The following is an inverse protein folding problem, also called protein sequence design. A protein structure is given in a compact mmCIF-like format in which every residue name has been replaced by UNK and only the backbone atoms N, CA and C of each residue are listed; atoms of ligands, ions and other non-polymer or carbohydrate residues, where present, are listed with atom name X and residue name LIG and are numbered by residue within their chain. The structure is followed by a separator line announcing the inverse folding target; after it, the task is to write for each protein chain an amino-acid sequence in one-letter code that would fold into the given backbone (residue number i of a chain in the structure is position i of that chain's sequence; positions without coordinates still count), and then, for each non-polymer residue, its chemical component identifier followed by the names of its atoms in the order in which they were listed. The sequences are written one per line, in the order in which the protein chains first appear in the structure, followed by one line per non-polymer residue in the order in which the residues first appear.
data_IF_318789934311
#
_entry.id   IF_318789934311
#
_cell.length_a   1.000
_cell.length_b   1.000
_cell.length_c   1.000
_cell.angle_alpha   90.00
_cell.angle_beta   90.00
_cell.angle_gamma   90.00
#
_symmetry.space_group_name_H-M   'P 1'
#
loop_
_entity.id
_entity.type
_entity.pdbx_description
1 polymer ?
#
# COMPACT_ATOMS: atom_id res chain seq x y z
N UNK A 1 -5.15 9.52 0.64
CA UNK A 1 -3.78 10.15 0.86
C UNK A 1 -3.85 11.41 0.03
N UNK A 2 -3.84 11.41 -1.15
CA UNK A 2 -3.42 12.48 -2.45
C UNK A 2 -4.68 13.72 -2.73
N UNK A 3 -5.49 13.38 -1.62
CA UNK A 3 -6.84 14.38 -1.53
C UNK A 3 -6.95 15.70 -1.27
N UNK A 4 -5.26 15.93 -0.34
CA UNK A 4 -5.09 16.90 -0.09
C UNK A 4 -4.94 18.45 -1.26
N UNK A 5 -4.92 19.51 -0.33
CA UNK A 5 -5.00 20.52 -1.32
C UNK A 5 -3.87 20.86 -2.59
N UNK A 6 -2.62 20.56 -1.64
CA UNK A 6 -1.59 20.58 -2.43
C UNK A 6 -1.04 19.56 -3.48
N UNK A 7 -1.71 18.34 -3.33
CA UNK A 7 -1.08 17.54 -3.96
C UNK A 7 -2.82 17.50 -5.19
N UNK A 8 -3.57 18.18 -4.54
CA UNK A 8 -4.75 18.61 -5.86
C UNK A 8 -4.20 19.52 -7.26
N UNK A 9 -3.54 20.29 -6.41
CA UNK A 9 -3.15 21.74 -7.08
C UNK A 9 -1.93 21.12 -7.87
N UNK A 10 -0.72 20.47 -7.21
CA UNK A 10 -0.26 19.80 -8.35
C UNK A 10 -0.29 18.87 -9.57
N UNK A 11 -1.73 18.42 -8.74
CA UNK A 11 -1.47 16.72 -10.01
C UNK A 11 -2.67 18.27 -10.97
N UNK A 12 -3.44 18.82 -10.72
CA UNK A 12 -4.07 19.33 -12.52
C UNK A 12 -3.37 20.27 -13.21
N UNK A 13 -2.36 21.02 -12.28
CA UNK A 13 -1.36 21.80 -13.13
C UNK A 13 -0.52 21.24 -13.76
N UNK A 14 -0.33 19.87 -13.53
CA UNK A 14 0.45 19.15 -14.59
C UNK A 14 -0.15 17.91 -15.54
N UNK A 15 -1.43 17.46 -15.14
CA UNK A 15 -2.23 16.84 -16.11
C UNK A 15 -3.20 17.60 -17.17
N UNK A 16 -3.80 18.64 -16.20
CA UNK A 16 -4.69 19.41 -16.86
C UNK A 16 -6.29 18.95 -16.55
N UNK A 17 -6.55 18.24 -15.54
CA UNK A 17 -7.61 17.86 -15.17
C UNK A 17 -7.26 17.35 -13.76
N UNK A 18 -8.64 17.25 -12.63
CA UNK A 18 -7.98 17.45 -11.32
C UNK A 18 -8.46 15.50 -10.83
N UNK A 19 -7.90 15.28 -9.81
CA UNK A 19 -7.70 13.89 -9.23
C UNK A 19 -9.45 13.25 -8.74
N UNK A 20 -10.01 14.33 -9.08
CA UNK A 20 -11.68 13.77 -8.96
C UNK A 20 -12.03 13.86 -10.11
N UNK A 21 -11.86 13.96 -11.16
CA UNK A 21 -11.82 13.48 -12.68
C UNK A 21 -11.28 12.18 -13.24
N UNK A 22 -10.07 12.28 -12.81
CA UNK A 22 -9.63 10.77 -12.80
C UNK A 22 -10.13 9.96 -12.19
N UNK A 23 -11.05 9.68 -10.94
CA UNK A 23 -11.48 8.69 -10.23
C UNK A 23 -12.69 8.64 -10.70
N UNK A 24 -13.77 9.78 -11.15
CA UNK A 24 -14.77 9.43 -11.34
C UNK A 24 -14.66 8.82 -12.65
N UNK A 25 -14.01 9.10 -13.68
CA UNK A 25 -14.15 8.89 -14.98
C UNK A 25 -13.45 7.38 -15.00
N UNK A 26 -12.40 7.02 -14.26
CA UNK A 26 -11.55 5.91 -14.39
C UNK A 26 -12.89 4.61 -13.66
N UNK A 27 -13.74 5.28 -12.60
CA UNK A 27 -14.73 4.50 -12.42
C UNK A 27 -15.75 4.01 -13.31
N UNK A 28 -16.26 5.52 -13.95
CA UNK A 28 -17.17 5.35 -15.40
C UNK A 28 -17.00 4.08 -16.02
N UNK A 29 -15.50 4.63 -16.85
CA UNK A 29 -14.67 3.96 -17.68
C UNK A 29 -14.70 2.12 -17.46
N UNK A 30 -14.53 1.95 -16.24
CA UNK A 30 -14.56 0.84 -15.63
C UNK A 30 -16.08 -0.23 -15.94
N UNK A 31 -17.02 0.32 -15.79
CA UNK A 31 -18.17 -0.09 -15.62
C UNK A 31 -18.60 -0.46 -17.55
N UNK A 32 -18.51 0.52 -18.18
CA UNK A 32 -18.45 0.79 -19.79
C UNK A 32 -17.75 -0.56 -20.20
N UNK A 33 -16.11 -0.54 -19.65
CA UNK A 33 -15.73 -1.80 -20.60
C UNK A 33 -16.10 -2.76 -20.08
N UNK A 34 -16.69 -2.88 -18.75
CA UNK A 34 -17.07 -4.38 -18.03
C UNK A 34 -18.44 -4.82 -19.04
N UNK A 35 -19.28 -3.86 -19.24
CA UNK A 35 -20.40 -4.12 -20.11
C UNK A 35 -20.50 -4.47 -21.75
N UNK A 36 -18.99 -3.35 -21.88
CA UNK A 36 -18.68 -3.36 -23.77
C UNK A 36 -17.20 -3.56 -23.42
N UNK A 37 -16.54 -4.62 -23.88
CA UNK A 37 -14.87 -4.71 -24.53
C UNK A 37 -14.65 -3.62 -25.53
N UNK A 38 -15.22 -2.97 -26.16
CA UNK A 38 -14.61 -1.70 -26.59
C UNK A 38 -15.66 -0.52 -26.44
N UNK A 39 -15.08 0.71 -26.61
CA UNK A 39 -15.88 1.79 -26.57
C UNK A 39 -15.12 2.74 -27.58
N UNK A 40 -16.77 3.13 -28.26
CA UNK A 40 -16.31 4.34 -29.32
C UNK A 40 -17.15 5.65 -29.04
N UNK A 41 -18.23 5.98 -28.11
CA UNK A 41 -18.77 7.05 -27.16
C UNK A 41 -19.06 6.39 -26.07
N UNK A 42 -19.15 6.79 -24.92
CA UNK A 42 -19.50 6.54 -23.56
C UNK A 42 -21.15 6.58 -23.48
N UNK A 43 -21.91 5.73 -23.43
CA UNK A 43 -23.57 5.77 -22.69
C UNK A 43 -23.99 6.40 -21.54
N UNK A 44 -23.09 6.01 -20.39
CA UNK A 44 -23.42 6.88 -19.01
C UNK A 44 -23.73 8.26 -19.62
N UNK A 45 -24.03 8.99 -18.73
CA UNK A 45 -24.43 10.24 -19.08
C UNK A 45 -23.38 10.94 -17.64
N UNK A 46 -23.15 10.30 -16.82
CA UNK A 46 -22.02 11.21 -16.19
C UNK A 46 -20.98 11.61 -16.87
N UNK A 47 -20.31 10.16 -17.82
CA UNK A 47 -19.38 10.85 -19.21
C UNK A 47 -19.25 11.42 -20.17
N UNK A 48 -20.63 11.04 -20.15
CA UNK A 48 -21.09 12.17 -22.07
C UNK A 48 -21.49 13.69 -21.48
N UNK A 49 -21.70 14.06 -19.87
CA UNK A 49 -22.27 15.53 -19.71
C UNK A 49 -20.34 15.82 -19.31
N UNK A 50 -19.65 15.56 -19.24
CA UNK A 50 -18.15 15.71 -18.81
C UNK A 50 -16.86 15.58 -19.81
N UNK A 51 -16.94 15.46 -20.81
CA UNK A 51 -16.71 15.27 -22.31
C UNK A 51 -15.32 15.60 -22.65
N UNK A 52 -15.03 17.12 -21.77
CA UNK A 52 -13.65 17.68 -22.16
C UNK A 52 -12.54 17.32 -21.14
N UNK A 53 -12.94 17.16 -19.16
CA UNK A 53 -12.52 15.55 -18.78
C UNK A 53 -12.21 14.61 -19.16
N UNK A 54 -13.32 14.33 -19.70
CA UNK A 54 -13.12 12.75 -20.27
C UNK A 54 -12.16 12.47 -21.32
N UNK A 55 -11.81 13.05 -22.22
CA UNK A 55 -10.83 13.32 -23.17
C UNK A 55 -9.75 13.37 -22.82
N UNK A 56 -9.31 14.26 -21.77
CA UNK A 56 -7.89 14.32 -21.29
C UNK A 56 -7.87 13.56 -20.35
N UNK A 57 -8.35 12.40 -19.33
CA UNK A 57 -8.07 11.49 -18.38
C UNK A 57 -8.17 10.29 -19.81
N UNK A 58 -8.93 9.98 -20.88
CA UNK A 58 -8.38 9.06 -21.99
C UNK A 58 -7.00 9.24 -22.55
N UNK A 59 -6.76 10.75 -22.77
CA UNK A 59 -5.22 10.85 -23.46
C UNK A 59 -4.33 10.44 -22.63
N UNK A 60 -4.47 10.76 -20.81
CA UNK A 60 -3.36 10.26 -20.12
C UNK A 60 -3.57 8.53 -19.77
N UNK A 61 -4.64 7.99 -19.40
CA UNK A 61 -4.40 6.84 -19.32
C UNK A 61 -4.16 5.58 -20.65
N UNK A 62 -5.16 5.82 -22.14
CA UNK A 62 -4.69 5.51 -23.07
C UNK A 62 -3.33 5.25 -23.52
N UNK A 63 -3.08 4.87 -24.37
CA UNK A 63 -2.29 4.67 -25.95
C UNK A 63 -2.52 4.31 -27.19
N UNK A 64 -1.87 4.37 -27.92
CA UNK A 64 -2.15 3.91 -29.45
C UNK A 64 -1.78 2.93 -29.62
N UNK A 65 -2.00 1.79 -30.17
CA UNK A 65 -1.08 0.14 -30.50
C UNK A 65 -0.01 0.37 -30.86
N UNK A 66 0.48 1.10 -32.08
CA UNK A 66 1.98 0.96 -32.18
C UNK A 66 2.66 1.47 -30.85
N UNK A 67 2.19 2.60 -30.32
CA UNK A 67 2.77 3.64 -28.93
C UNK A 67 2.81 1.99 -28.25
N UNK A 68 1.64 1.24 -27.89
CA UNK A 68 1.70 -0.07 -26.49
C UNK A 68 2.60 -0.65 -27.06
N UNK A 69 2.68 -1.35 -28.56
CA UNK A 69 3.80 -2.30 -28.50
C UNK A 69 4.99 -1.95 -28.78
N UNK A 70 5.21 -0.61 -29.17
CA UNK A 70 6.96 -0.51 -28.52
C UNK A 70 6.95 -0.09 -26.84
N UNK A 71 6.36 0.15 -26.67
CA UNK A 71 7.09 0.06 -24.64
C UNK A 71 6.96 -1.13 -23.99
N UNK A 72 6.12 -2.35 -24.90
CA UNK A 72 5.64 -3.54 -24.19
C UNK A 72 6.98 -4.50 -24.91
N UNK A 73 7.54 -4.17 -25.89
CA UNK A 73 8.75 -4.42 -26.72
C UNK A 73 9.96 -4.07 -25.52
N UNK A 74 9.76 -2.94 -25.08
CA UNK A 74 11.40 -2.66 -24.62
C UNK A 74 11.08 -3.05 -23.46
N UNK A 75 10.28 -3.48 -22.79
CA UNK A 75 10.34 -3.70 -21.55
C UNK A 75 10.35 -5.52 -21.70
N UNK A 76 9.85 -6.12 -22.36
CA UNK A 76 10.29 -7.38 -22.93
C UNK A 76 11.77 -7.63 -23.27
N UNK A 77 12.13 -6.65 -23.71
CA UNK A 77 13.23 -6.42 -23.99
C UNK A 77 14.54 -6.39 -23.15
N UNK A 78 14.07 -5.57 -21.56
CA UNK A 78 14.94 -5.74 -20.88
C UNK A 78 15.01 -6.62 -19.67
N UNK A 79 13.68 -7.12 -19.72
CA UNK A 79 13.39 -8.32 -18.76
C UNK A 79 14.34 -9.43 -19.53
N UNK A 80 13.93 -9.71 -20.56
CA UNK A 80 15.21 -10.68 -21.16
C UNK A 80 16.40 -10.76 -20.75
N UNK A 81 16.89 -9.31 -21.06
CA UNK A 81 18.43 -8.98 -20.82
C UNK A 81 18.85 -9.28 -19.44
N UNK A 82 17.81 -9.17 -18.06
CA UNK A 82 18.20 -9.20 -16.96
C UNK A 82 17.82 -10.41 -16.36
N UNK A 83 17.08 -11.62 -17.03
CA UNK A 83 17.03 -12.79 -16.74
C UNK A 83 17.90 -13.46 -17.48
N UNK A 84 18.77 -13.39 -17.98
CA UNK A 84 19.52 -14.02 -19.37
C UNK A 84 18.96 -15.34 -19.61
N UNK A 85 17.97 -15.13 -20.42
CA UNK A 85 16.72 -15.36 -21.41
C UNK A 85 15.75 -16.49 -20.60
N UNK A 86 15.80 -16.46 -19.31
CA UNK A 86 14.51 -17.20 -18.24
C UNK A 86 13.41 -16.28 -18.64
N UNK A 87 12.69 -16.56 -18.89
CA UNK A 87 11.04 -15.60 -19.52
C UNK A 87 10.00 -15.97 -17.85
N UNK A 88 10.09 -15.74 -17.35
CA UNK A 88 8.91 -15.46 -16.06
C UNK A 88 7.88 -14.59 -16.64
N UNK A 89 6.82 -15.47 -17.63
CA UNK A 89 6.12 -14.71 -18.15
C UNK A 89 4.87 -14.26 -17.41
N UNK A 90 4.73 -15.14 -16.26
CA UNK A 90 3.49 -14.35 -15.32
C UNK A 90 4.31 -12.97 -14.32
N UNK A 91 5.66 -13.04 -14.52
CA UNK A 91 5.87 -11.69 -13.76
C UNK A 91 6.35 -10.41 -14.45
N UNK A 92 5.92 -10.51 -16.05
CA UNK A 92 6.53 -9.28 -16.46
C UNK A 92 5.67 -8.37 -16.26
N UNK A 93 6.13 -6.93 -16.41
CA UNK A 93 5.67 -5.75 -16.20
C UNK A 93 4.74 -5.49 -17.34
N UNK A 94 3.80 -5.08 -17.19
CA UNK A 94 2.73 -4.92 -18.01
C UNK A 94 2.50 -3.29 -18.50
N UNK A 95 2.59 -2.59 -19.55
CA UNK A 95 2.26 -1.51 -19.89
C UNK A 95 0.60 -1.05 -19.21
N UNK A 96 -0.18 -2.04 -19.46
CA UNK A 96 -1.63 -1.64 -19.03
C UNK A 96 -1.81 -1.43 -17.46
N UNK A 97 -0.79 -1.33 -16.48
CA UNK A 97 -1.12 -1.17 -15.39
C UNK A 97 -0.84 0.85 -15.37
N UNK A 98 0.19 1.38 -16.27
CA UNK A 98 0.48 2.55 -16.83
C UNK A 98 -0.80 3.19 -17.48
N UNK A 99 -1.16 2.89 -18.56
CA UNK A 99 -2.26 2.72 -19.18
C UNK A 99 -3.06 1.65 -19.66
N UNK A 100 -4.30 1.63 -18.89
CA UNK A 100 -5.25 0.51 -18.62
C UNK A 100 -5.77 0.80 -20.03
N UNK A 101 -6.09 1.75 -21.07
CA UNK A 101 -6.78 1.68 -22.00
C UNK A 101 -5.49 1.95 -23.60
N UNK A 102 -5.76 0.82 -24.45
CA UNK A 102 -5.91 0.90 -25.99
C UNK A 102 -6.53 1.69 -26.53
N UNK A 103 -6.12 2.81 -27.25
CA UNK A 103 -6.86 3.01 -28.81
C UNK A 103 -6.69 2.76 -30.09
N UNK A 104 -7.51 2.08 -30.84
CA UNK A 104 -7.40 1.38 -31.63
C UNK A 104 -7.30 2.64 -32.70
N UNK A 105 -6.76 2.55 -34.35
CA UNK A 105 -6.67 2.75 -35.63
C UNK A 105 -8.02 3.71 -35.83
N UNK A 106 -9.17 3.17 -35.81
CA UNK A 106 -10.83 3.64 -35.90
C UNK A 106 -10.71 4.38 -34.89
N UNK A 107 -10.58 4.92 -33.69
CA UNK A 107 -10.76 5.79 -32.85
C UNK A 107 -11.16 5.11 -31.53
N UNK A 108 -11.70 3.69 -31.96
CA UNK A 108 -12.15 3.12 -30.50
C UNK A 108 -11.06 2.68 -29.22
N UNK A 109 -11.71 3.08 -28.29
CA UNK A 109 -11.16 2.06 -26.89
C UNK A 109 -11.33 0.88 -26.44
N UNK A 110 -10.06 0.24 -26.22
CA UNK A 110 -10.61 -0.89 -25.30
C UNK A 110 -9.52 -1.07 -24.01
N UNK A 111 -10.13 -1.21 -23.03
CA UNK A 111 -9.29 -1.57 -21.76
C UNK A 111 -9.28 -3.17 -21.31
N UNK A 112 -8.39 -3.96 -21.67
CA UNK A 112 -8.05 -5.23 -21.48
C UNK A 112 -8.43 -5.86 -20.36
N UNK A 113 -8.33 -4.94 -19.38
CA UNK A 113 -8.65 -5.11 -17.89
C UNK A 113 -9.33 -4.45 -17.23
N UNK A 114 -10.51 -3.71 -17.22
CA UNK A 114 -10.83 -2.88 -17.04
C UNK A 114 -10.31 -2.37 -15.19
N UNK A 115 -10.29 -3.16 -14.68
CA UNK A 115 -9.85 -3.06 -12.99
C UNK A 115 -8.56 -2.08 -12.81
N UNK A 116 -7.49 -2.18 -13.66
CA UNK A 116 -6.45 -1.06 -13.91
C UNK A 116 -7.03 0.16 -14.18
N UNK A 117 -8.20 0.40 -14.59
CA UNK A 117 -8.39 2.00 -14.37
C UNK A 117 -8.63 2.19 -12.75
N UNK A 118 -9.49 1.25 -11.94
CA UNK A 118 -9.39 2.33 -10.74
C UNK A 118 -8.26 1.89 -9.77
N UNK A 119 -7.05 1.01 -10.46
CA UNK A 119 -5.58 0.63 -9.85
C UNK A 119 -4.71 1.99 -10.48
N UNK A 120 -4.95 2.80 -11.58
CA UNK A 120 -4.32 3.92 -11.54
C UNK A 120 -4.81 4.87 -11.42
N UNK A 121 -6.22 5.06 -10.76
CA UNK A 121 -6.95 6.36 -10.22
C UNK A 121 -6.37 5.91 -8.84
N UNK A 122 -6.26 5.37 -8.28
CA UNK A 122 -6.43 5.11 -6.64
C UNK A 122 -4.74 4.50 -6.01
N UNK A 123 -3.88 3.67 -6.07
CA UNK A 123 -2.42 3.35 -5.84
C UNK A 123 -1.45 3.98 -7.47
N UNK A 124 -2.02 3.66 -7.92
CA UNK A 124 -1.54 4.65 -9.26
C UNK A 124 -1.41 5.73 -9.12
N UNK A 125 -1.74 6.56 -8.40
CA UNK A 125 -1.47 8.10 -8.12
C UNK A 125 -0.11 8.41 -7.37
N UNK A 126 0.36 7.09 -6.80
CA UNK A 126 1.54 7.60 -6.61
C UNK A 126 2.94 7.99 -7.30
N UNK A 127 2.69 7.46 -8.20
CA UNK A 127 3.31 7.56 -9.14
C UNK A 127 3.47 9.02 -10.25
N UNK A 128 2.15 9.78 -10.02
CA UNK A 128 2.56 11.16 -10.51
C UNK A 128 3.26 12.41 -9.53
N UNK A 129 3.78 11.70 -8.38
CA UNK A 129 4.29 12.63 -7.39
C UNK A 129 5.38 11.56 -6.68
N UNK A 130 6.17 11.01 -7.84
CA UNK A 130 7.26 10.87 -7.44
C UNK A 130 8.85 12.11 -8.09
N UNK A 131 8.51 13.06 -8.85
CA UNK A 131 8.93 14.20 -8.71
C UNK A 131 9.83 14.55 -7.81
N UNK A 132 11.21 15.09 -7.92
CA UNK A 132 11.84 15.98 -6.69
C UNK A 132 11.12 16.87 -5.87
N UNK A 133 10.31 17.82 -6.76
CA UNK A 133 9.05 18.92 -6.63
C UNK A 133 8.06 18.58 -5.96
N UNK A 134 7.82 17.24 -6.05
CA UNK A 134 6.29 16.54 -5.35
C UNK A 134 6.91 15.75 -3.63
N UNK A 135 8.10 16.55 -3.10
CA UNK A 135 8.95 15.44 -1.68
C UNK A 135 7.74 16.05 -1.19
N UNK A 136 7.70 17.17 -0.89
CA UNK A 136 6.70 17.20 0.52
C UNK A 136 5.23 16.72 0.76
N UNK A 137 5.15 16.77 -0.75
CA UNK A 137 2.88 16.03 -0.91
C UNK A 137 3.35 14.70 -0.44
N UNK A 138 4.49 13.83 -1.44
CA UNK A 138 4.84 12.53 -0.45
C UNK A 138 5.25 12.41 0.98
N UNK A 139 5.41 13.60 2.14
CA UNK A 139 5.82 13.12 3.28
C UNK A 139 4.51 13.57 4.02
N UNK A 140 3.29 14.43 3.18
CA UNK A 140 2.29 14.80 3.72
C UNK A 140 1.36 13.46 3.44
N UNK A 141 1.37 12.51 2.00
CA UNK A 141 0.82 11.64 1.87
C UNK A 141 1.31 10.26 3.06
N UNK A 142 2.37 10.24 3.14
CA UNK A 142 2.88 9.44 4.54
C UNK A 142 2.29 9.47 5.96
N UNK A 143 2.13 10.83 6.51
CA UNK A 143 1.51 11.23 7.39
C UNK A 143 -0.09 10.69 7.08
N UNK A 144 -0.58 11.05 6.36
CA UNK A 144 -1.97 10.62 6.01
C UNK A 144 -2.09 8.99 6.29
N UNK A 145 -1.54 8.12 5.93
CA UNK A 145 -1.06 6.59 5.30
C UNK A 145 -1.18 6.39 6.84
N UNK A 146 -0.12 7.50 8.05
CA UNK A 146 -0.04 6.45 9.66
C UNK A 146 -1.61 6.72 10.06
N UNK A 147 -1.74 8.27 10.12
CA UNK A 147 -3.37 8.70 10.63
C UNK A 147 -4.35 7.52 9.86
N UNK A 148 -4.42 7.58 8.52
CA UNK A 148 -4.85 6.08 8.54
C UNK A 148 -5.31 4.96 8.76
N UNK A 149 -4.45 4.36 8.91
CA UNK A 149 -4.02 2.94 9.97
C UNK A 149 -4.54 3.45 11.49
N UNK A 150 -4.35 4.51 12.09
CA UNK A 150 -4.35 4.97 13.40
C UNK A 150 -6.35 5.00 13.38
N UNK A 151 -6.79 5.20 12.70
CA UNK A 151 -7.81 5.68 12.12
C UNK A 151 -8.71 3.95 12.45
N UNK A 152 -8.26 3.48 11.49
CA UNK A 152 -9.03 2.21 10.67
C UNK A 152 -9.02 1.15 11.66
N UNK A 153 -7.91 0.96 12.51
CA UNK A 153 -7.76 -0.27 13.81
C UNK A 153 -9.35 0.05 14.69
N UNK A 154 -9.63 1.48 15.53
CA UNK A 154 -10.44 1.66 16.31
C UNK A 154 -11.88 1.32 15.52
N UNK A 155 -12.07 1.86 14.50
CA UNK A 155 -12.90 2.17 13.61
C UNK A 155 -13.59 0.50 13.32
N UNK A 156 -13.06 -0.57 13.01
CA UNK A 156 -13.49 -1.94 13.12
C UNK A 156 -13.34 -2.62 14.76
N UNK A 157 -12.08 -2.56 15.39
CA UNK A 157 -12.32 -3.25 16.94
C UNK A 157 -12.25 -2.10 17.79
N UNK A 158 -13.19 -1.30 18.03
CA UNK A 158 -13.78 -0.27 18.83
C UNK A 158 -13.61 -0.91 20.70
N UNK A 159 -12.79 -1.39 20.92
CA UNK A 159 -12.42 -1.58 22.32
C UNK A 159 -11.12 -1.71 21.81
N UNK A 160 -10.04 -1.41 20.81
CA UNK A 160 -8.84 -1.07 20.80
C UNK A 160 -8.71 0.89 20.47
N UNK A 161 -7.63 1.27 21.38
CA UNK A 161 -7.40 2.81 21.04
C UNK A 161 -5.74 2.60 20.54
N UNK A 162 -5.79 3.81 19.40
CA UNK A 162 -4.37 4.12 18.98
C UNK A 162 -4.02 5.52 19.22
N UNK A 163 -2.60 5.60 19.51
CA UNK A 163 -1.71 6.24 19.71
C UNK A 163 -0.96 7.08 18.36
N UNK A 164 -0.47 8.22 18.64
CA UNK A 164 0.91 8.75 17.67
C UNK A 164 1.81 7.88 18.04
N UNK A 165 3.06 8.22 17.22
CA UNK A 165 4.24 8.10 17.52
C UNK A 165 4.72 8.64 19.19
N UNK A 166 5.55 8.48 19.63
CA UNK A 166 5.94 9.27 20.71
C UNK A 166 7.54 9.22 20.99
N UNK A 167 8.38 10.22 21.75
CA UNK A 167 9.28 10.37 21.55
C UNK A 167 10.33 9.73 22.88
N UNK A 168 11.08 8.98 22.92
CA UNK A 168 11.73 7.60 23.76
C UNK A 168 13.11 8.43 23.84
N UNK A 169 13.70 8.21 25.14
CA UNK A 169 15.00 8.79 25.74
C UNK A 169 15.53 9.42 26.18
N UNK A 170 16.44 10.11 26.42
CA UNK A 170 16.77 11.27 26.99
C UNK A 170 16.98 12.31 26.22
N UNK A 171 17.48 13.93 26.92
CA UNK A 171 17.55 14.40 26.47
C UNK A 171 19.16 14.75 25.31
N UNK A 172 20.28 13.81 25.61
CA UNK A 172 21.15 13.71 24.87
C UNK A 172 21.18 12.59 23.91
N UNK A 173 19.92 11.58 24.37
CA UNK A 173 19.73 10.65 23.25
C UNK A 173 18.36 10.07 22.93
N UNK A 174 17.47 10.47 21.97
CA UNK A 174 16.25 10.86 21.70
C UNK A 174 15.83 9.73 20.63
N UNK A 175 14.70 8.80 20.33
CA UNK A 175 14.54 8.36 19.27
C UNK A 175 12.59 8.01 19.22
N UNK A 176 12.14 8.47 18.55
CA UNK A 176 10.72 7.92 18.07
C UNK A 176 10.37 6.69 18.25
N UNK A 177 9.73 5.88 18.66
CA UNK A 177 8.28 5.00 18.91
C UNK A 177 8.43 4.56 17.32
N UNK A 178 7.57 3.31 17.04
CA UNK A 178 7.20 3.04 16.02
C UNK A 178 5.46 4.10 15.44
N UNK A 179 5.26 4.07 14.51
CA UNK A 179 4.26 5.28 13.87
C UNK A 179 3.01 4.63 14.73
N UNK A 180 2.65 4.10 14.77
CA UNK A 180 1.29 3.43 15.50
C UNK A 180 1.52 2.83 17.02
N UNK A 181 1.26 3.24 18.00
CA UNK A 181 1.00 2.47 19.24
C UNK A 181 -0.52 1.82 19.44
N UNK A 182 -0.95 0.46 19.79
CA UNK A 182 -2.34 0.15 19.69
C UNK A 182 -2.31 -0.52 20.93
N UNK A 183 -3.78 0.16 21.76
CA UNK A 183 -3.70 -0.38 23.42
C UNK A 183 -4.86 -0.94 23.43
N UNK A 184 -5.00 -1.80 24.52
CA UNK A 184 -5.92 -2.87 24.89
C UNK A 184 -5.76 -2.73 26.55
N UNK A 185 -7.05 -1.61 26.81
CA UNK A 185 -7.09 -1.59 28.20
C UNK A 185 -5.98 -0.99 28.58
N UNK A 186 -5.57 0.76 28.13
CA UNK A 186 -4.50 1.05 28.64
C UNK A 186 -3.10 0.81 28.67
N UNK A 187 -3.09 -1.00 27.43
CA UNK A 187 -2.02 -1.70 27.69
C UNK A 187 -1.45 -1.75 26.28
N UNK A 188 -0.31 -1.30 25.98
CA UNK A 188 0.12 -1.54 24.32
C UNK A 188 0.56 -3.17 24.38
N UNK A 189 -0.20 -3.71 23.25
CA UNK A 189 -0.40 -5.26 22.95
C UNK A 189 0.24 -4.93 21.50
N UNK A 190 0.04 -3.97 20.43
CA UNK A 190 1.07 -3.92 19.05
C UNK A 190 1.38 -2.81 19.04
N UNK A 191 2.07 -2.84 17.98
CA UNK A 191 3.22 -1.37 17.56
C UNK A 191 3.47 -1.34 16.30
N UNK A 192 3.07 -0.65 15.44
CA UNK A 192 2.99 -0.44 13.98
C UNK A 192 3.96 0.32 13.43
N UNK A 193 4.86 0.11 12.61
CA UNK A 193 5.52 0.48 11.39
C UNK A 193 5.08 1.20 10.48
N UNK A 194 4.38 2.38 10.06
CA UNK A 194 3.61 2.62 8.34
C UNK A 194 5.03 3.22 7.33
N UNK A 195 5.15 1.98 6.16
CA UNK A 195 5.52 2.34 4.99
C UNK A 195 5.03 2.81 3.82
N UNK A 196 5.11 4.37 3.51
CA UNK A 196 4.07 5.01 2.40
C UNK A 196 4.85 4.66 1.01
N UNK A 197 6.67 4.37 1.13
CA UNK A 197 7.13 4.30 0.07
C UNK A 197 6.67 3.31 -0.63
N UNK A 198 6.65 3.24 -2.42
CA UNK A 198 6.34 1.83 -3.28
C UNK A 198 7.85 2.61 -4.29
N UNK A 199 8.30 0.68 -4.41
CA UNK A 199 8.96 0.29 -5.61
C UNK A 199 8.66 1.41 -6.95
N UNK A 200 9.54 1.25 -7.94
CA UNK A 200 9.11 1.93 -8.97
C UNK A 200 8.70 0.66 -9.57
N UNK A 201 8.12 1.06 -11.04
CA UNK A 201 7.95 0.50 -12.02
C UNK A 201 8.67 -0.95 -12.52
N UNK A 202 9.86 -0.29 -12.63
CA UNK A 202 10.96 -1.32 -12.88
C UNK A 202 11.55 -2.40 -11.71
N UNK A 203 11.39 -1.36 -10.75
CA UNK A 203 11.90 -2.20 -9.38
C UNK A 203 10.59 -3.55 -9.23
N UNK A 204 9.52 -3.20 -8.79
CA UNK A 204 8.52 -4.14 -8.59
C UNK A 204 8.81 -5.06 -9.63
N UNK A 205 9.57 -5.64 -10.72
CA UNK A 205 9.40 -7.01 -11.87
C UNK A 205 10.53 -6.51 -12.19
N UNK A 206 11.83 -6.47 -11.16
CA UNK A 206 13.20 -7.18 -11.62
C UNK A 206 13.10 -8.40 -11.12
N UNK A 207 14.21 -9.11 -12.26
CA UNK A 207 14.65 -10.35 -12.23
C UNK A 207 14.79 -10.87 -11.00
N UNK A 208 15.51 -10.32 -10.06
CA UNK A 208 16.12 -10.29 -8.35
C UNK A 208 15.66 -9.37 -7.93
N UNK A 209 14.37 -9.18 -6.85
CA UNK A 209 13.83 -7.94 -6.28
C UNK A 209 14.86 -7.65 -5.12
N UNK A 210 15.81 -8.88 -4.61
CA UNK A 210 16.82 -8.50 -3.85
C UNK A 210 17.97 -7.17 -4.74
N UNK A 211 17.98 -6.78 -5.92
CA UNK A 211 18.61 -6.62 -6.47
C UNK A 211 18.25 -5.41 -6.51
N UNK A 212 16.84 -5.25 -7.45
CA UNK A 212 16.17 -4.84 -8.35
C UNK A 212 15.09 -3.86 -7.04
N UNK A 213 14.96 -3.96 -6.15
CA UNK A 213 13.85 -3.71 -5.01
C UNK A 213 15.01 -3.19 -3.72
N UNK A 214 16.20 -3.03 -3.79
CA UNK A 214 16.71 -2.72 -2.80
C UNK A 214 16.42 -1.88 -2.05
N UNK A 215 16.26 -0.67 -2.50
CA UNK A 215 15.91 0.94 -1.64
C UNK A 215 14.56 0.03 -1.12
N UNK A 216 13.34 -0.43 -1.71
CA UNK A 216 12.12 -1.29 -0.07
C UNK A 216 12.64 -2.04 0.38
N UNK A 217 13.26 -3.02 0.10
CA UNK A 217 13.98 -3.69 1.44
C UNK A 217 14.61 -3.05 2.32
N UNK A 218 15.59 -2.19 2.02
CA UNK A 218 16.34 -1.15 3.50
C UNK A 218 14.96 -0.78 4.19
N UNK A 219 13.85 0.10 3.09
CA UNK A 219 12.57 0.86 3.78
C UNK A 219 12.01 -0.07 5.23
N UNK A 220 11.59 -1.22 4.39
CA UNK A 220 11.52 -2.19 5.38
C UNK A 220 12.41 -2.53 6.29
N UNK A 221 13.17 -3.04 5.96
CA UNK A 221 14.25 -3.21 6.82
C UNK A 221 14.31 -2.22 8.20
N UNK A 222 14.36 -0.85 7.66
CA UNK A 222 14.26 -0.05 8.45
C UNK A 222 13.24 -0.09 9.46
N UNK A 223 11.62 -0.76 8.85
CA UNK A 223 10.59 -0.60 9.69
C UNK A 223 10.59 -1.65 10.97
N UNK A 224 11.17 -3.03 10.65
CA UNK A 224 11.71 -3.95 11.28
C UNK A 224 12.33 -3.55 12.52
N UNK A 225 13.88 -2.48 12.01
CA UNK A 225 15.11 -2.69 13.14
C UNK A 225 14.05 -0.96 14.16
N UNK A 226 13.00 -0.37 13.73
CA UNK A 226 12.26 0.55 14.53
C UNK A 226 11.67 -0.33 15.70
N UNK A 227 10.52 -1.45 15.13
CA UNK A 227 10.30 -2.29 15.79
C UNK A 227 10.78 -2.94 16.95
N UNK A 228 12.14 -3.57 16.48
CA UNK A 228 13.18 -4.06 17.59
C UNK A 228 13.60 -2.97 18.44
N UNK A 229 13.89 -1.80 18.18
CA UNK A 229 14.20 -0.75 18.96
C UNK A 229 13.44 -0.33 20.09
N UNK A 230 12.71 -0.20 19.69
CA UNK A 230 11.18 -0.08 20.95
C UNK A 230 11.01 -1.38 21.63
N UNK A 231 11.18 -3.06 21.47
CA UNK A 231 10.85 -3.49 22.45
C UNK A 231 12.82 -3.30 22.84
N UNK A 232 13.83 -2.87 22.55
CA UNK A 232 15.12 -3.08 23.50
C UNK A 232 14.89 -1.81 24.59
N UNK A 233 13.92 -0.68 24.24
CA UNK A 233 13.75 0.51 24.95
C UNK A 233 12.83 0.20 26.22
N UNK A 234 12.07 -0.90 25.74
CA UNK A 234 10.47 -1.54 26.96
C UNK A 234 11.55 -2.56 27.89
N UNK A 235 12.68 -3.16 27.11
CA UNK A 235 13.05 -4.38 28.25
C UNK A 235 14.04 -3.74 28.73
N UNK A 236 14.74 -2.16 27.99
CA UNK A 236 15.77 -1.33 29.51
C UNK A 236 15.25 -0.49 30.41
N UNK A 237 13.24 -0.26 29.91
CA UNK A 237 12.77 0.08 30.91
C UNK A 237 12.74 1.65 30.85
N UNK A 238 13.47 2.22 29.54
CA UNK A 238 13.44 3.52 29.19
C UNK A 238 12.02 4.08 28.26
N UNK A 239 11.21 3.13 27.81
CA UNK A 239 9.87 3.61 27.36
C UNK A 239 9.35 2.75 28.88
N UNK A 240 8.17 4.13 29.33
CA UNK A 240 7.62 4.18 30.89
C UNK A 240 6.46 5.10 30.68
N UNK A 241 5.73 5.02 29.35
CA UNK A 241 4.89 6.26 29.56
C UNK A 241 3.45 5.51 29.20
N UNK A 242 3.10 3.86 28.65
CA UNK A 242 2.55 3.15 28.84
C UNK A 242 3.03 1.86 30.03
N UNK A 243 1.69 0.83 30.29
CA UNK A 243 2.25 -0.40 30.39
C UNK A 243 2.25 -1.10 28.91
N UNK A 244 3.18 -2.05 28.63
CA UNK A 244 3.26 -3.00 27.64
C UNK A 244 3.07 -4.11 27.99
N UNK A 245 2.20 -5.12 27.05
CA UNK A 245 2.07 -6.15 27.56
C UNK A 245 3.00 -7.41 27.27
N UNK A 246 3.23 -8.34 27.54
CA UNK A 246 4.14 -9.79 27.86
C UNK A 246 4.31 -9.81 26.18
N UNK A 247 3.23 -9.80 25.67
CA UNK A 247 3.00 -10.43 24.30
C UNK A 247 2.84 -9.50 23.58
N UNK A 248 3.83 -8.75 23.10
CA UNK A 248 3.64 -7.57 22.41
C UNK A 248 4.26 -7.85 20.98
N UNK A 249 3.25 -7.80 19.70
CA UNK A 249 3.24 -8.10 18.53
C UNK A 249 3.85 -6.98 17.70
N UNK A 250 4.97 -7.00 16.67
CA UNK A 250 5.54 -5.83 15.88
C UNK A 250 4.60 -6.49 14.65
N UNK A 251 4.26 -5.30 13.73
CA UNK A 251 3.90 -5.27 12.40
C UNK A 251 4.70 -4.06 11.71
N UNK A 252 4.88 -4.40 9.99
CA UNK A 252 5.13 -3.48 9.28
C UNK A 252 3.95 -3.23 8.35
N UNK A 253 3.51 -2.12 8.19
CA UNK A 253 2.15 -1.54 7.01
C UNK A 253 2.50 -1.27 5.92
N UNK A 254 2.35 -1.63 4.71
CA UNK A 254 2.43 -1.07 3.66
C UNK A 254 1.62 -0.48 2.83
N UNK A 255 1.59 0.53 2.07
CA UNK A 255 0.63 1.57 1.57
C UNK A 255 -0.27 0.07 0.41
N UNK A 256 0.86 -0.35 -0.26
CA UNK A 256 0.00 -1.51 -1.13
C UNK A 256 0.65 -3.12 -0.99
N UNK A 257 0.17 -3.67 -1.79
CA UNK A 257 0.79 -4.95 -2.18
C UNK A 257 2.17 -5.29 -2.78
N UNK A 258 2.44 -4.30 -3.29
CA UNK A 258 3.94 -3.88 -3.90
C UNK A 258 4.86 -5.19 -3.76
N UNK A 259 5.19 -5.60 -2.40
CA UNK A 259 6.25 -6.50 -1.89
C UNK A 259 5.00 -7.32 -1.46
N UNK A 260 4.66 -8.44 -2.47
CA UNK A 260 4.25 -9.37 -1.91
C UNK A 260 5.66 -10.22 -1.03
N UNK A 261 5.45 -10.28 -0.20
CA UNK A 261 6.47 -10.68 0.59
C UNK A 261 6.59 -12.04 0.42
N UNK A 262 7.28 -12.60 -0.80
CA UNK A 262 7.42 -14.27 -0.85
C UNK A 262 8.67 -14.66 1.22
N UNK A 263 8.60 -15.61 0.68
CA UNK A 263 9.75 -16.33 1.84
C UNK A 263 10.94 -15.70 1.82
N UNK A 264 11.56 -15.80 0.24
CA UNK A 264 12.75 -14.76 -0.16
C UNK A 264 12.63 -13.31 0.60
N UNK A 265 12.15 -12.78 -0.01
CA UNK A 265 11.70 -11.49 -0.51
C UNK A 265 12.00 -11.17 1.33
N UNK A 266 11.19 -11.26 1.85
CA UNK A 266 11.06 -11.05 3.49
C UNK A 266 12.53 -11.88 4.45
N UNK A 267 13.28 -13.31 4.09
CA UNK A 267 14.16 -13.63 4.32
C UNK A 267 15.29 -12.11 4.20
N UNK A 268 15.43 -11.58 3.08
CA UNK A 268 16.27 -10.37 2.86
C UNK A 268 15.90 -9.13 4.10
N UNK A 269 14.42 -8.88 4.18
CA UNK A 269 14.59 -7.67 4.46
C UNK A 269 14.73 -7.87 5.80
N UNK A 270 14.89 -8.95 6.57
CA UNK A 270 14.82 -9.33 8.28
C UNK A 270 16.53 -9.39 8.12
N UNK A 271 17.49 -10.27 7.02
CA UNK A 271 18.90 -9.76 6.87
C UNK A 271 19.20 -8.33 7.15
N UNK A 272 18.39 -7.90 6.17
CA UNK A 272 19.08 -6.48 6.36
C UNK A 272 18.87 -6.14 7.46
N UNK A 273 17.52 -6.05 8.33
CA UNK A 273 17.39 -5.11 9.54
C UNK A 273 18.22 -6.20 10.77
N UNK A 274 18.89 -7.12 10.15
CA UNK A 274 19.53 -7.37 11.36
C UNK A 274 20.99 -7.04 11.33
N UNK A 275 21.01 -6.37 9.58
CA UNK A 275 22.40 -5.81 9.31
C UNK A 275 22.73 -4.45 9.97
N UNK A 276 21.66 -3.69 10.22
CA UNK A 276 21.30 -2.68 10.77
C UNK A 276 21.40 -2.49 12.24
N UNK A 277 20.34 -3.47 12.89
CA UNK A 277 20.62 -3.96 14.33
C UNK A 277 21.87 -4.12 14.97
N UNK A 278 22.70 -4.59 14.21
CA UNK A 278 24.16 -4.99 14.46
C UNK A 278 25.37 -3.80 14.96
N UNK A 279 24.85 -2.80 14.06
CA UNK A 279 25.25 -1.40 14.73
C UNK A 279 25.03 -0.69 16.02
N UNK A 280 24.07 -1.34 16.90
CA UNK A 280 23.49 -0.58 17.73
C UNK A 280 23.31 -2.09 19.01
N UNK A 281 24.19 -2.22 19.90
CA UNK A 281 24.34 -2.74 20.94
C UNK A 281 23.52 -2.68 22.04
N UNK A 282 22.41 -1.90 21.94
CA UNK A 282 21.39 -1.83 22.99
C UNK A 282 20.29 -2.69 22.38
N UNK A 283 20.45 -2.96 21.43
CA UNK A 283 19.37 -4.08 20.27
C UNK A 283 19.85 -5.51 20.51
N UNK A 284 19.29 -6.35 21.44
CA UNK A 284 20.11 -7.61 21.78
C UNK A 284 19.20 -8.86 21.09
N UNK A 285 19.62 -9.93 20.41
CA UNK A 285 18.67 -11.13 20.18
C UNK A 285 17.72 -11.54 20.34
N UNK A 286 17.32 -11.07 21.72
CA UNK A 286 15.96 -11.43 22.61
C UNK A 286 15.08 -10.34 22.11
N UNK A 287 15.51 -9.05 21.39
CA UNK A 287 14.57 -7.71 20.93
C UNK A 287 14.14 -8.27 19.84
N UNK A 288 14.72 -9.18 18.55
CA UNK A 288 14.78 -8.99 17.21
C UNK A 288 13.49 -10.35 16.83
N UNK A 289 12.63 -9.98 17.75
CA UNK A 289 11.44 -10.92 17.64
C UNK A 289 10.71 -10.85 15.73
N UNK A 290 9.95 -11.76 15.53
CA UNK A 290 9.03 -11.41 14.50
C UNK A 290 8.39 -10.49 14.08
N UNK A 291 8.72 -10.11 13.09
CA UNK A 291 7.63 -8.87 12.47
C UNK A 291 6.26 -9.38 11.89
N UNK A 292 5.06 -9.46 11.75
CA UNK A 292 3.97 -9.66 10.77
C UNK A 292 3.87 -8.56 9.46
N UNK A 293 4.04 -8.64 8.60
CA UNK A 293 4.13 -7.93 7.87
C UNK A 293 2.77 -8.26 6.52
N UNK A 294 2.23 -6.57 6.37
CA UNK A 294 0.37 -6.58 5.37
C UNK A 294 0.72 -5.20 5.16
N UNK A 295 -0.20 -5.35 3.61
CA UNK A 295 -0.77 -3.99 3.68
C UNK A 295 -1.31 -3.25 3.68
N UNK A 296 -2.06 -2.45 3.70
CA UNK A 296 -3.20 -1.64 4.22
C UNK A 296 -4.46 -1.93 3.37
N UNK A 297 -4.83 -2.54 2.37
CA UNK A 297 -5.53 -3.62 2.05
C UNK A 297 -5.87 -4.20 2.73
N UNK A 298 -5.15 -5.23 2.89
CA UNK A 298 -5.10 -6.49 3.66
C UNK A 298 -5.08 -6.44 5.22
N UNK A 299 -4.66 -5.39 6.10
CA UNK A 299 -5.19 -5.01 6.78
C UNK A 299 -6.88 -5.04 7.59
N UNK A 300 -7.40 -3.66 6.55
CA UNK A 300 -8.30 -3.74 6.56
C UNK A 300 -9.61 -4.48 6.41
N UNK A 301 -8.83 -5.80 5.01
CA UNK A 301 -9.91 -7.07 5.30
C UNK A 301 -9.50 -7.43 6.02
N UNK A 302 -8.63 -8.03 7.01
CA UNK A 302 -8.54 -8.50 8.03
C UNK A 302 -9.69 -7.98 9.19
N UNK A 303 -9.32 -7.03 9.13
CA UNK A 303 -9.87 -6.16 10.70
C UNK A 303 -11.25 -6.10 10.36
N UNK A 304 -11.91 -6.13 9.22
CA UNK A 304 -13.31 -6.23 8.76
C UNK A 304 -14.22 -7.75 8.85
N UNK A 305 -13.14 -8.92 9.06
CA UNK A 305 -13.65 -10.01 9.32
C UNK A 305 -13.40 -10.80 10.90
N UNK A 306 -12.80 -10.16 11.26
CA UNK A 306 -12.15 -10.27 12.87
C UNK A 306 -13.01 -9.34 14.29
N UNK A 307 -12.84 -10.15 15.31
CA UNK A 307 -12.88 -9.42 16.83
C UNK A 307 -11.39 -9.06 16.69
N UNK A 308 -11.56 -8.50 18.02
CA UNK A 308 -10.01 -8.52 18.71
C UNK A 308 -9.10 -9.51 19.05
N UNK A 309 -10.13 -10.70 19.82
CA UNK A 309 -9.50 -11.82 20.03
C UNK A 309 -8.76 -12.51 18.33
N UNK A 310 -10.00 -12.64 17.61
CA UNK A 310 -9.42 -13.23 15.96
C UNK A 310 -8.37 -12.36 15.85
N UNK A 311 -8.28 -10.95 15.98
CA UNK A 311 -7.22 -10.12 15.38
C UNK A 311 -5.68 -11.06 16.07
N UNK A 312 -5.88 -10.29 17.31
CA UNK A 312 -4.85 -11.06 18.67
C UNK A 312 -4.34 -12.40 17.80
N UNK A 313 -5.01 -13.54 17.27
CA UNK A 313 -4.92 -14.91 17.05
C UNK A 313 -4.65 -14.86 15.70
N UNK A 314 -4.29 -14.41 14.61
CA UNK A 314 -4.09 -13.92 13.56
C UNK A 314 -2.60 -13.31 13.61
N UNK A 315 -2.14 -12.10 14.57
CA UNK A 315 -0.98 -11.95 14.90
C UNK A 315 0.08 -12.78 15.51
N UNK A 316 -0.60 -13.50 16.20
CA UNK A 316 0.23 -14.45 17.01
C UNK A 316 0.82 -15.94 16.17
N UNK A 317 -0.05 -16.09 15.33
CA UNK A 317 -0.05 -17.15 14.38
C UNK A 317 0.77 -16.55 13.60
N UNK A 318 0.99 -15.60 12.70
CA UNK A 318 1.40 -15.21 11.53
C UNK A 318 2.99 -14.68 12.36
N UNK A 319 3.15 -14.67 13.08
CA UNK A 319 4.65 -14.78 13.48
C UNK A 319 5.23 -16.15 13.54
N UNK A 320 4.38 -17.47 13.41
CA UNK A 320 5.30 -18.55 13.50
C UNK A 320 5.80 -18.72 12.45
N UNK A 321 6.68 -20.14 12.14
CA UNK A 321 7.37 -20.47 11.03
C UNK A 321 5.99 -20.94 9.83
N UNK A 322 5.21 -21.61 10.44
CA UNK A 322 4.13 -22.18 9.41
C UNK A 322 3.52 -20.97 8.88
N UNK A 323 3.06 -19.68 9.50
CA UNK A 323 2.40 -19.16 8.82
C UNK A 323 3.35 -17.71 8.20
N UNK A 324 4.31 -17.59 7.88
CA UNK A 324 5.10 -16.60 7.20
C UNK A 324 5.13 -16.48 6.09
N UNK A 325 4.39 -15.63 5.51
CA UNK A 325 4.42 -14.93 3.91
C UNK A 325 2.45 -15.87 3.92
N UNK A 326 1.44 -15.70 4.60
CA UNK A 326 0.31 -15.80 4.40
C UNK A 326 -0.31 -14.40 4.86
N UNK A 327 -1.11 -14.07 4.34
CA UNK A 327 -2.34 -13.02 4.62
C UNK A 327 -3.44 -13.16 6.09
N UNK A 328 -3.20 -12.33 6.75
CA UNK A 328 -3.84 -12.57 8.42
C UNK A 328 -5.08 -12.76 8.09
N UNK A 329 -6.06 -12.78 6.97
CA UNK A 329 -7.30 -13.15 6.79
C UNK A 329 -7.55 -14.56 6.83
N UNK A 330 -6.71 -15.06 5.71
CA UNK A 330 -6.01 -16.27 5.28
C UNK A 330 -5.77 -17.56 6.60
N UNK A 331 -4.95 -16.56 7.21
CA UNK A 331 -4.69 -17.54 8.71
C UNK A 331 -5.88 -17.76 9.29
N UNK A 332 -6.80 -16.37 9.51
CA UNK A 332 -8.19 -16.88 10.19
C UNK A 332 -9.01 -18.03 9.28
N UNK A 333 -8.82 -17.96 8.39
CA UNK A 333 -9.95 -18.95 7.26
C UNK A 333 -9.24 -20.11 7.93
N UNK A 334 -7.66 -20.28 7.48
CA UNK A 334 -7.36 -21.63 8.11
C UNK A 334 -7.21 -22.42 9.20
N UNK A 335 -7.28 -21.46 10.49
CA UNK A 335 -8.12 -21.51 11.95
C UNK A 335 -9.26 -21.84 12.33
N UNK A 336 -9.99 -21.54 10.93
CA UNK A 336 -11.39 -21.82 11.28
C UNK A 336 -12.13 -20.84 12.35
N UNK A 337 -11.69 -19.86 12.27
CA UNK A 337 -12.05 -18.16 12.87
C UNK A 337 -13.64 -17.86 12.04
N UNK A 338 -14.21 -18.00 13.13
CA UNK A 338 -15.66 -17.67 12.00
C UNK A 338 -15.68 -15.77 11.85
N UNK A 339 -15.70 -15.62 10.65
CA UNK A 339 -15.96 -14.18 9.85
C UNK A 339 -17.68 -14.25 9.83
N UNK A 340 -18.25 -12.67 10.22
CA UNK A 340 -19.05 -11.53 9.79
C UNK A 340 -18.24 -10.89 9.16
N UNK A 341 -18.44 -10.42 8.15
CA UNK A 341 -17.28 -8.98 6.98
C UNK A 341 -18.50 -7.86 7.67
N UNK A 342 -17.87 -7.22 8.43
CA UNK A 342 -18.14 -5.67 8.59
C UNK A 342 -18.43 -4.62 7.37
N UNK A 343 -19.00 -3.58 7.28
CA UNK A 343 -18.97 -2.79 6.33
C UNK A 343 -17.94 -1.90 6.57
N UNK A 344 -17.64 -1.59 5.36
CA UNK A 344 -16.16 -0.33 5.49
C UNK A 344 -16.73 0.77 6.18
N UNK A 345 -15.89 1.34 6.99
CA UNK A 345 -16.53 2.52 8.26
C UNK A 345 -16.15 3.69 8.12
N UNK A 346 -15.84 4.21 7.21
CA UNK A 346 -15.63 5.81 6.81
C UNK A 346 -16.50 5.95 5.83
N UNK A 347 -17.13 7.10 5.81
CA UNK A 347 -17.87 7.81 4.77
C UNK A 347 -17.50 8.03 3.61
N UNK A 348 -17.70 6.56 2.78
CA UNK A 348 -17.34 7.35 1.02
C UNK A 348 -17.97 8.76 0.27
N UNK A 349 -18.66 9.08 0.14
CA UNK A 349 -19.03 10.64 0.30
C UNK A 349 -17.97 11.46 0.69
N UNK A 350 -17.54 11.46 1.67
CA UNK A 350 -16.32 12.89 2.36
C UNK A 350 -14.94 12.55 1.28
N UNK A 351 -14.49 11.35 0.95
CA UNK A 351 -13.18 10.91 0.37
C UNK A 351 -13.91 11.19 -0.97
N UNK A 352 -14.67 10.56 -1.58
CA UNK A 352 -15.18 10.75 -3.31
C UNK A 352 -16.18 11.32 -3.62
N UNK A 353 -16.43 13.03 -3.33
CA UNK A 353 -17.70 13.71 -3.54
C UNK A 353 -18.86 13.56 -4.71
N UNK A 354 -17.98 13.24 -5.42
CA UNK A 354 -18.45 12.96 -7.06
C UNK A 354 -19.77 11.68 -6.82
N UNK A 355 -19.46 10.88 -5.57
CA UNK A 355 -20.25 9.66 -5.58
C UNK A 355 -21.81 10.13 -5.81
N UNK A 356 -22.43 11.28 -5.14
CA UNK A 356 -23.21 12.17 -5.17
C UNK A 356 -24.35 11.71 -6.68
N UNK A 357 -23.74 12.11 -7.10
CA UNK A 357 -23.41 12.32 -8.67
C UNK A 357 -23.67 10.62 -9.41
N UNK A 358 -23.60 10.07 -9.12
CA UNK A 358 -23.74 8.73 -9.56
C UNK A 358 -25.34 8.23 -8.85
N UNK A 359 -25.71 7.87 -10.55
CA UNK A 359 -27.20 7.25 -10.74
C UNK A 359 -27.32 5.89 -9.23
N UNK A 360 -28.22 6.26 -8.72
CA UNK A 360 -28.69 5.36 -7.42
C UNK A 360 -29.54 4.08 -8.50
#
# INVERSE_FOLDING_TARGET
MYAHEEARKYFEARNGFTIDDLTLMSVGLTFEFMLQPWLVAPKHDILSSRKEALAKVLGAVSLPIPAARKIALALRNEMIAATKGNLLTAHRPSILRQHPVIQKADGAYIAPIPELLIQRATSGLYYDFIGVDAQGIRQQAARRFELYVQELIPAYLPGLQCLDEQEIGTKKRKFLSPDVLVLNDDTITVVIECKATKNTFSAQFAADLAVGAIRGINELAKGVFQVWRFYAAVRQGIYTEYPVADTLHGMVVTMDDWLRLDTYVRAEVVKEAHRVADKYSEIEPADRRPVVFTSAHQLAETLALTDEQGWYTALTNAATEKYQGYDLSSILEELGVPAERKAFPFNMEEVMPWQKELPK
#
